data_IF_331789714389
#
_entry.id   IF_331789714389
#
_cell.length_a   1.000
_cell.length_b   1.000
_cell.length_c   1.000
_cell.angle_alpha   90.00
_cell.angle_beta   90.00
_cell.angle_gamma   90.00
#
_symmetry.space_group_name_H-M   'P 1'
#
loop_
_entity.id
_entity.type
_entity.pdbx_description
1 polymer ?
#
# COMPACT_ATOMS: atom_id res chain seq x y z
N UNK A 1 22.28 -11.56 -27.52
CA UNK A 1 20.78 -11.30 -27.58
C UNK A 1 20.23 -10.59 -26.81
N UNK A 2 19.59 -9.80 -27.27
CA UNK A 2 18.35 -9.14 -25.89
C UNK A 2 17.02 -9.39 -26.74
N UNK A 3 16.78 -10.26 -25.81
CA UNK A 3 15.05 -10.63 -26.00
C UNK A 3 14.16 -10.06 -26.04
N UNK A 4 13.59 -9.09 -26.57
CA UNK A 4 12.87 -7.96 -26.24
C UNK A 4 11.07 -8.24 -25.93
N UNK A 5 11.63 -8.91 -24.48
CA UNK A 5 10.32 -9.13 -23.56
C UNK A 5 9.60 -7.72 -22.86
N UNK A 6 8.56 -7.38 -23.34
CA UNK A 6 8.13 -6.18 -23.12
C UNK A 6 8.30 -5.95 -21.75
N UNK A 7 8.79 -4.44 -21.23
CA UNK A 7 9.15 -4.34 -19.87
C UNK A 7 8.00 -3.87 -19.30
N UNK A 8 7.51 -4.58 -18.37
CA UNK A 8 5.77 -4.08 -17.77
C UNK A 8 6.24 -3.10 -16.82
N UNK A 9 5.55 -1.75 -17.35
CA UNK A 9 5.84 -0.40 -16.46
C UNK A 9 4.96 -0.29 -15.16
N UNK A 10 5.20 0.71 -14.44
CA UNK A 10 4.23 0.59 -13.13
C UNK A 10 2.82 1.85 -13.85
N UNK A 11 3.45 2.58 -14.53
CA UNK A 11 2.20 3.60 -15.48
C UNK A 11 1.27 2.36 -16.49
N UNK A 12 1.96 1.33 -17.22
CA UNK A 12 0.57 0.57 -17.33
C UNK A 12 0.06 -0.07 -16.50
N UNK A 13 0.20 -0.71 -14.98
CA UNK A 13 -0.44 -1.35 -14.31
C UNK A 13 -1.01 -0.50 -13.74
N UNK A 14 -1.18 0.78 -14.02
CA UNK A 14 -2.01 1.71 -12.71
C UNK A 14 -2.98 2.29 -13.93
N UNK A 15 -2.89 2.21 -15.16
CA UNK A 15 -3.22 2.76 -16.76
C UNK A 15 -4.35 1.49 -16.61
N UNK A 16 -4.63 0.33 -16.08
CA UNK A 16 -5.23 -1.14 -15.85
C UNK A 16 -6.84 -0.70 -15.34
N UNK A 17 -6.47 0.10 -14.02
CA UNK A 17 -7.55 0.17 -13.00
C UNK A 17 -7.27 1.37 -12.10
N UNK A 18 -8.72 2.20 -11.39
CA UNK A 18 -8.27 2.69 -10.28
C UNK A 18 -9.76 2.39 -9.39
N UNK A 19 -8.63 1.74 -8.23
CA UNK A 19 -10.36 1.08 -7.27
C UNK A 19 -10.32 2.25 -6.09
N UNK A 20 -11.62 2.74 -5.77
CA UNK A 20 -11.67 2.91 -4.74
C UNK A 20 -12.81 1.95 -3.83
N UNK A 21 -11.75 1.97 -2.20
CA UNK A 21 -13.09 1.51 -1.65
C UNK A 21 -13.31 2.22 0.09
N UNK A 22 -14.71 2.71 0.45
CA UNK A 22 -14.96 3.55 1.31
C UNK A 22 -15.81 2.43 2.08
N UNK A 23 -15.88 2.98 2.99
CA UNK A 23 -16.78 2.51 4.49
C UNK A 23 -18.23 2.97 4.52
N UNK A 24 -19.24 2.01 3.88
CA UNK A 24 -20.51 2.55 4.41
C UNK A 24 -20.87 2.64 5.69
N UNK A 25 -21.37 4.11 5.59
CA UNK A 25 -21.98 4.59 7.21
C UNK A 25 -22.67 4.11 7.95
N UNK A 26 -23.12 3.26 7.12
CA UNK A 26 -24.63 2.85 7.77
C UNK A 26 -24.90 0.97 7.95
N UNK A 27 -24.67 0.74 9.39
CA UNK A 27 -24.60 -0.82 9.61
C UNK A 27 -25.65 -1.59 9.00
N UNK A 28 -25.55 -2.54 8.17
CA UNK A 28 -26.96 -3.04 8.18
C UNK A 28 -26.89 -4.52 8.91
N UNK A 29 -27.91 -5.01 9.30
CA UNK A 29 -28.06 -6.65 9.70
C UNK A 29 -29.05 -6.35 10.87
N UNK A 30 -30.55 -6.93 11.05
CA UNK A 30 -31.40 -6.79 11.90
C UNK A 30 -30.69 -7.69 13.70
N UNK A 31 -29.67 -8.50 13.52
CA UNK A 31 -29.09 -8.99 15.05
C UNK A 31 -28.24 -8.76 14.52
N UNK A 32 -26.95 -8.97 13.31
CA UNK A 32 -26.22 -8.87 13.87
C UNK A 32 -25.75 -7.57 12.80
N UNK A 33 -24.87 -6.57 13.13
CA UNK A 33 -24.73 -5.46 12.42
C UNK A 33 -23.21 -6.09 11.35
N UNK A 34 -23.02 -5.96 10.32
CA UNK A 34 -22.35 -5.91 9.54
C UNK A 34 -21.83 -4.84 8.89
N UNK A 35 -20.38 -4.43 8.45
CA UNK A 35 -19.89 -3.43 7.93
C UNK A 35 -19.77 -3.57 6.26
N UNK A 36 -19.92 -2.67 5.26
CA UNK A 36 -20.63 -2.94 3.99
C UNK A 36 -19.37 -2.04 3.46
N UNK A 37 -18.71 -2.10 2.30
CA UNK A 37 -18.25 -1.25 2.09
C UNK A 37 -18.57 -0.49 0.34
N UNK A 38 -18.28 0.59 -0.28
CA UNK A 38 -18.48 0.92 -1.72
C UNK A 38 -17.38 0.58 -2.34
N UNK A 39 -17.60 -0.67 -3.44
CA UNK A 39 -16.20 -0.57 -4.21
C UNK A 39 -16.48 -0.18 -5.20
N UNK A 40 -15.64 0.84 -6.02
CA UNK A 40 -15.50 1.34 -7.43
C UNK A 40 -14.65 1.33 -8.09
N UNK A 41 -14.88 0.44 -9.38
CA UNK A 41 -13.80 0.55 -10.77
C UNK A 41 -14.04 1.90 -11.55
N UNK A 42 -13.11 2.38 -12.02
CA UNK A 42 -13.31 3.05 -13.30
C UNK A 42 -13.00 2.26 -14.92
N UNK A 43 -12.17 1.18 -14.51
CA UNK A 43 -12.18 0.73 -15.80
C UNK A 43 -13.79 0.01 -16.12
N UNK A 44 -14.63 -0.36 -15.07
CA UNK A 44 -15.93 -0.86 -15.44
C UNK A 44 -16.78 0.40 -15.42
N UNK A 45 -17.15 1.34 -14.60
CA UNK A 45 -17.55 2.33 -14.29
C UNK A 45 -18.92 2.49 -13.45
N UNK A 46 -18.29 1.14 -12.96
CA UNK A 46 -19.19 0.53 -11.52
C UNK A 46 -18.87 1.17 -10.06
N UNK A 47 -19.97 1.42 -9.34
CA UNK A 47 -19.57 1.28 -7.78
C UNK A 47 -20.67 0.28 -7.40
N UNK A 48 -20.17 -1.09 -6.15
CA UNK A 48 -20.96 -2.13 -6.16
C UNK A 48 -20.66 -1.69 -4.30
N UNK A 49 -21.76 -2.18 -3.28
CA UNK A 49 -21.66 -2.51 -2.21
C UNK A 49 -21.14 -3.96 -2.36
N UNK A 50 -19.92 -3.68 -0.90
CA UNK A 50 -19.27 -5.35 -1.04
C UNK A 50 -19.27 -5.55 0.44
N UNK A 51 -19.52 -6.47 1.21
CA UNK A 51 -18.59 -6.80 2.63
C UNK A 51 -17.75 -7.60 2.58
N UNK A 52 -17.23 -7.98 3.76
CA UNK A 52 -15.64 -8.44 3.82
C UNK A 52 -15.50 -10.26 3.64
N UNK A 53 -16.68 -10.51 4.04
CA UNK A 53 -16.54 -11.91 3.42
C UNK A 53 -16.84 -12.37 1.67
N UNK A 54 -17.67 -11.50 1.17
CA UNK A 54 -17.41 -11.37 -0.30
C UNK A 54 -16.11 -11.54 -1.06
N UNK A 55 -15.59 -10.50 -0.33
CA UNK A 55 -13.76 -10.19 -0.79
C UNK A 55 -13.15 -11.89 -0.05
N UNK A 56 -13.39 -12.55 1.00
CA UNK A 56 -12.49 -13.59 1.14
C UNK A 56 -12.74 -14.39 0.32
N UNK A 57 -14.22 -14.63 -0.27
CA UNK A 57 -14.49 -15.94 -1.47
C UNK A 57 -14.40 -15.11 -2.48
N UNK A 58 -14.07 -13.84 -2.45
CA UNK A 58 -13.31 -13.43 -4.45
C UNK A 58 -12.02 -14.25 -4.24
N UNK A 59 -10.98 -14.24 -3.13
CA UNK A 59 -10.01 -14.22 -2.58
C UNK A 59 -9.84 -15.45 -2.61
N UNK A 60 -10.45 -16.47 -2.28
CA UNK A 60 -10.42 -18.13 -2.35
C UNK A 60 -10.61 -18.87 -3.50
N UNK A 61 -11.41 -17.87 -4.68
CA UNK A 61 -11.33 -18.20 -6.32
C UNK A 61 -10.21 -17.79 -6.61
N UNK A 62 -9.76 -16.93 -6.23
CA UNK A 62 -8.72 -16.44 -7.93
C UNK A 62 -7.35 -17.17 -7.00
N UNK A 63 -7.03 -17.60 -5.62
CA UNK A 63 -6.17 -18.49 -5.14
C UNK A 63 -5.89 -19.61 -5.50
N UNK A 64 -7.36 -20.47 -5.46
CA UNK A 64 -7.71 -22.02 -6.53
C UNK A 64 -7.10 -21.86 -8.03
N UNK A 65 -7.54 -20.86 -8.53
CA UNK A 65 -7.65 -20.56 -9.80
C UNK A 65 -6.48 -20.31 -10.44
N UNK A 66 -5.73 -19.25 -9.96
CA UNK A 66 -4.44 -18.74 -10.18
C UNK A 66 -2.88 -19.15 -8.70
N UNK A 67 -2.99 -20.56 -8.82
CA UNK A 67 -1.87 -21.12 -7.76
C UNK A 67 0.11 -20.64 -8.18
N UNK A 68 -0.04 -20.09 -9.65
CA UNK A 68 1.32 -19.48 -9.54
C UNK A 68 1.24 -18.17 -9.62
N UNK A 69 0.21 -17.40 -9.29
CA UNK A 69 0.35 -16.04 -9.96
C UNK A 69 0.64 -15.25 -8.60
N UNK A 70 0.74 -14.40 -8.28
CA UNK A 70 1.32 -13.55 -6.91
C UNK A 70 0.04 -12.66 -6.23
N UNK A 71 -0.48 -13.44 -5.23
CA UNK A 71 -2.12 -13.55 -4.95
C UNK A 71 -1.63 -12.79 -3.64
N UNK A 72 -2.08 -11.36 -3.57
CA UNK A 72 -1.68 -10.75 -1.83
C UNK A 72 -3.10 -11.24 -0.77
N UNK A 73 -2.47 -11.26 0.26
CA UNK A 73 -2.80 -11.58 1.56
C UNK A 73 -3.91 -10.72 1.73
N UNK A 74 -5.45 -11.28 2.29
CA UNK A 74 -6.45 -9.93 2.79
C UNK A 74 -6.01 -9.66 4.24
N UNK A 75 -7.06 -8.16 4.55
CA UNK A 75 -6.61 -8.60 5.96
C UNK A 75 -7.36 -9.07 6.85
N UNK A 76 -6.68 -9.37 7.98
CA UNK A 76 -6.90 -10.29 8.72
C UNK A 76 -8.85 -10.53 9.59
N UNK A 77 -9.07 -11.01 9.22
CA UNK A 77 -10.80 -11.70 10.13
C UNK A 77 -10.79 -12.02 11.41
N UNK A 78 -10.65 -10.45 12.26
CA UNK A 78 -10.65 -10.22 13.49
C UNK A 78 -12.33 -10.68 13.53
N UNK A 79 -13.15 -11.25 14.43
CA UNK A 79 -14.43 -11.21 14.99
C UNK A 79 -14.53 -10.18 15.77
N UNK A 80 -14.75 -9.10 15.66
CA UNK A 80 -15.01 -8.47 17.03
C UNK A 80 -16.53 -7.91 17.33
N UNK A 81 -16.98 -8.06 17.98
CA UNK A 81 -18.07 -8.16 18.43
C UNK A 81 -18.53 -6.68 18.68
N UNK A 82 -19.48 -5.92 18.03
CA UNK A 82 -19.54 -4.88 18.27
C UNK A 82 -19.19 -4.02 16.65
N UNK A 83 -18.50 -4.49 15.70
CA UNK A 83 -18.30 -4.41 14.67
C UNK A 83 -16.78 -3.48 14.36
N UNK A 84 -15.81 -3.32 15.71
CA UNK A 84 -14.69 -3.21 15.62
C UNK A 84 -14.56 -1.55 16.22
N UNK A 85 -13.45 -1.16 16.76
CA UNK A 85 -12.57 0.55 16.69
C UNK A 85 -12.97 1.14 15.30
N UNK A 86 -13.68 2.23 15.01
CA UNK A 86 -13.19 2.97 14.11
C UNK A 86 -11.91 3.42 13.37
N UNK A 87 -10.58 3.08 13.87
CA UNK A 87 -8.98 2.90 13.53
C UNK A 87 -8.82 1.19 13.29
N UNK A 88 -9.61 0.40 13.31
CA UNK A 88 -10.05 -1.04 12.70
C UNK A 88 -10.20 -1.21 11.62
N UNK A 89 -11.74 -0.33 11.37
CA UNK A 89 -12.21 -0.35 10.06
C UNK A 89 -11.54 0.25 9.04
N UNK A 90 -11.00 1.61 9.36
CA UNK A 90 -10.33 2.25 8.72
C UNK A 90 -8.82 1.72 8.01
N UNK A 91 -8.22 0.99 8.69
CA UNK A 91 -7.03 -0.39 8.61
C UNK A 91 -7.04 -1.20 7.80
N UNK A 92 -8.66 -1.69 7.69
CA UNK A 92 -8.89 -2.40 7.01
C UNK A 92 -9.88 -2.40 5.51
N UNK A 93 -10.32 -1.05 5.46
CA UNK A 93 -10.76 -0.67 4.51
C UNK A 93 -9.56 -0.49 4.03
N UNK A 94 -8.34 1.08 4.32
CA UNK A 94 -7.13 0.91 3.49
C UNK A 94 -6.36 -0.32 2.60
N UNK A 95 -6.33 -1.32 3.84
CA UNK A 95 -5.83 -2.85 3.51
C UNK A 95 -7.17 -3.83 2.33
N UNK A 96 -8.18 -3.24 2.54
CA UNK A 96 -8.95 -3.70 0.94
C UNK A 96 -8.79 -3.24 -0.16
N UNK A 97 -8.67 -1.91 0.00
CA UNK A 97 -8.28 -0.93 -1.42
C UNK A 97 -7.29 -1.51 -1.94
N UNK A 98 -5.52 -1.63 -1.40
CA UNK A 98 -4.74 -2.14 -1.49
C UNK A 98 -4.71 -3.49 -2.15
N UNK A 99 -5.26 -3.93 -1.56
CA UNK A 99 -5.55 -5.91 -2.09
C UNK A 99 -6.03 -5.91 -3.40
N UNK A 100 -7.37 -4.87 -3.28
CA UNK A 100 -8.20 -5.12 -4.68
C UNK A 100 -7.69 -4.28 -6.09
N UNK A 101 -6.91 -3.19 -5.47
CA UNK A 101 -6.31 -2.32 -6.79
C UNK A 101 -4.64 -3.00 -7.38
N UNK A 102 -4.45 -4.20 -6.54
CA UNK A 102 -3.00 -4.98 -7.06
C UNK A 102 -3.75 -6.46 -7.72
N UNK A 103 -4.93 -6.60 -7.20
CA UNK A 103 -6.01 -6.95 -8.19
C UNK A 103 -5.81 -6.94 -9.50
N UNK A 104 -7.04 -5.57 -8.99
CA UNK A 104 -7.54 -5.13 -10.48
C UNK A 104 -6.58 -4.32 -11.27
N UNK A 105 -5.19 -4.92 -11.07
CA UNK A 105 -3.77 -3.83 -12.04
C UNK A 105 -3.04 -5.35 -12.45
N UNK A 106 -3.43 -6.61 -12.23
CA UNK A 106 -2.63 -7.41 -12.07
C UNK A 106 -2.73 -7.77 -13.87
N UNK A 107 -1.68 -8.03 -14.61
CA UNK A 107 -1.74 -7.90 -16.63
C UNK A 107 -3.05 -9.24 -16.41
N UNK A 108 -2.77 -10.59 -15.72
CA UNK A 108 -3.75 -11.80 -15.73
C UNK A 108 -5.08 -11.82 -14.91
N UNK A 109 -5.16 -11.43 -14.07
CA UNK A 109 -6.03 -11.37 -12.85
C UNK A 109 -7.36 -10.18 -12.97
N UNK A 110 -6.42 -8.95 -13.60
CA UNK A 110 -7.65 -7.96 -14.46
C UNK A 110 -8.69 -8.65 -15.29
N UNK A 111 -8.30 -9.85 -16.35
CA UNK A 111 -9.19 -9.92 -17.13
C UNK A 111 -10.09 -11.39 -16.85
N UNK A 112 -10.16 -11.97 -15.23
CA UNK A 112 -10.77 -12.63 -14.91
C UNK A 112 -11.85 -12.24 -14.43
N UNK A 113 -12.63 -13.32 -14.85
CA UNK A 113 -14.95 -13.00 -15.24
C UNK A 113 -15.20 -13.00 -13.54
N UNK A 114 -14.50 -13.89 -12.80
CA UNK A 114 -15.13 -13.90 -11.29
C UNK A 114 -14.54 -12.24 -10.44
N UNK A 115 -13.87 -11.73 -11.02
CA UNK A 115 -12.86 -10.16 -10.35
C UNK A 115 -14.01 -9.12 -11.11
N UNK A 116 -14.55 -9.38 -12.45
CA UNK A 116 -15.49 -8.59 -13.04
C UNK A 116 -16.76 -8.61 -12.66
N UNK A 117 -17.16 -10.11 -12.21
CA UNK A 117 -18.66 -10.07 -11.57
C UNK A 117 -18.76 -9.34 -9.99
N UNK A 118 -17.03 -9.90 -9.61
CA UNK A 118 -17.43 -9.05 -8.05
C UNK A 118 -17.37 -7.24 -8.13
N UNK A 119 -16.92 -7.03 -9.41
CA UNK A 119 -16.73 -5.52 -9.65
C UNK A 119 -18.49 -4.59 -10.11
N UNK A 120 -19.08 -5.70 -10.64
CA UNK A 120 -19.93 -4.94 -11.51
C UNK A 120 -21.29 -5.50 -11.35
N UNK A 121 -21.69 -6.90 -10.50
CA UNK A 121 -23.05 -7.41 -9.79
C UNK A 121 -23.56 -6.86 -9.01
N UNK A 122 -24.66 -6.36 -8.57
CA UNK A 122 -25.04 -6.30 -7.53
C UNK A 122 -25.25 -7.22 -6.44
N UNK A 123 -25.48 -8.57 -6.94
CA UNK A 123 -25.24 -10.16 -5.73
C UNK A 123 -24.34 -11.28 -6.63
N UNK A 124 -22.56 -10.76 -6.71
CA UNK A 124 -21.96 -11.92 -7.39
C UNK A 124 -22.18 -13.11 -6.70
N UNK A 125 -22.18 -13.94 -7.40
CA UNK A 125 -21.80 -15.86 -7.57
C UNK A 125 -20.87 -16.18 -7.97
N UNK A 126 -19.63 -16.60 -7.22
CA UNK A 126 -18.48 -16.59 -7.17
C UNK A 126 -18.05 -17.64 -6.47
N UNK A 127 -18.35 -19.60 -8.14
CA UNK A 127 -18.03 -20.77 -8.16
C UNK A 127 -16.79 -20.82 -7.58
N UNK A 128 -16.79 -21.91 -6.90
CA UNK A 128 -15.13 -22.77 -6.99
C UNK A 128 -14.76 -23.43 -8.18
N UNK A 129 -13.45 -22.73 -8.61
CA UNK A 129 -12.55 -22.99 -9.86
C UNK A 129 -12.79 -24.39 -10.17
N UNK A 130 -13.24 -25.01 -11.47
CA UNK A 130 -12.79 -27.06 -11.73
C UNK A 130 -11.68 -26.95 -11.73
N UNK A 131 -10.82 -25.89 -11.91
CA UNK A 131 -9.71 -26.16 -13.20
C UNK A 131 -8.76 -24.67 -12.83
N UNK A 132 -7.54 -25.02 -12.22
CA UNK A 132 -6.27 -24.14 -12.34
C UNK A 132 -5.87 -23.51 -14.05
N UNK A 133 -5.10 -22.35 -13.62
CA UNK A 133 -4.76 -21.56 -14.37
C UNK A 133 -3.91 -22.09 -16.11
N UNK A 134 -3.23 -23.54 -15.31
CA UNK A 134 -2.03 -24.24 -16.09
C UNK A 134 -3.66 -25.11 -16.82
N UNK A 135 -4.16 -26.07 -16.31
CA UNK A 135 -5.13 -26.85 -17.49
C UNK A 135 -5.82 -25.87 -18.23
N UNK A 136 -6.79 -24.97 -17.99
CA UNK A 136 -7.17 -23.84 -18.58
C UNK A 136 -6.06 -23.00 -19.66
N UNK A 137 -4.91 -22.95 -19.49
CA UNK A 137 -3.85 -22.28 -20.57
C UNK A 137 -3.93 -23.31 -21.82
N UNK A 138 -3.93 -24.63 -21.20
CA UNK A 138 -4.08 -25.93 -22.26
C UNK A 138 -2.60 -25.67 -22.45
N UNK A 139 -2.03 -26.66 -23.87
CA UNK A 139 -0.62 -27.07 -23.87
C UNK A 139 -0.40 -25.71 -25.50
N UNK A 140 0.32 -25.17 -24.12
CA UNK A 140 1.22 -23.99 -25.08
C UNK A 140 2.16 -24.61 -25.73
N UNK A 141 2.53 -24.55 -26.85
CA UNK A 141 3.74 -24.59 -27.75
C UNK A 141 5.29 -23.98 -27.43
N UNK A 142 6.56 -25.01 -26.75
CA UNK A 142 7.38 -23.71 -26.42
C UNK A 142 7.81 -22.82 -27.96
N UNK A 143 7.98 -21.37 -27.69
CA UNK A 143 8.38 -20.28 -28.30
C UNK A 143 10.07 -20.77 -28.89
N UNK A 144 10.61 -20.62 -29.97
CA UNK A 144 11.72 -20.84 -29.99
C UNK A 144 13.03 -19.87 -29.45
N UNK A 145 11.50 -18.55 -28.99
CA UNK A 145 12.43 -17.60 -28.27
C UNK A 145 12.54 -17.50 -26.64
N UNK A 146 11.69 -18.64 -25.92
CA UNK A 146 11.23 -18.42 -24.80
C UNK A 146 12.69 -18.91 -23.73
N UNK A 147 12.91 -18.58 -22.59
CA UNK A 147 13.66 -18.79 -21.84
C UNK A 147 13.84 -20.56 -21.37
N UNK A 148 14.92 -21.23 -21.61
CA UNK A 148 15.05 -22.65 -21.30
C UNK A 148 14.38 -22.97 -19.83
N UNK A 149 14.65 -24.11 -19.39
CA UNK A 149 14.18 -24.29 -18.02
C UNK A 149 14.81 -24.04 -16.94
N UNK A 150 16.02 -24.80 -17.48
CA UNK A 150 17.58 -23.80 -16.17
C UNK A 150 17.39 -22.42 -16.15
N UNK A 151 17.66 -21.75 -17.03
CA UNK A 151 17.61 -20.22 -17.27
C UNK A 151 16.31 -19.47 -16.34
N UNK A 152 15.25 -19.96 -15.99
CA UNK A 152 13.98 -19.50 -15.62
C UNK A 152 14.47 -20.26 -14.35
N UNK A 153 14.83 -21.16 -13.93
CA UNK A 153 15.38 -22.02 -12.41
C UNK A 153 16.38 -20.68 -11.86
N UNK A 154 17.63 -20.43 -12.74
CA UNK A 154 18.27 -19.28 -12.57
C UNK A 154 17.70 -17.56 -12.12
N UNK A 155 17.31 -17.41 -13.02
CA UNK A 155 16.21 -16.11 -12.82
C UNK A 155 15.54 -16.54 -11.35
N UNK A 156 14.66 -17.70 -11.54
CA UNK A 156 13.62 -17.47 -10.28
C UNK A 156 14.44 -17.08 -8.63
N UNK A 157 15.25 -17.87 -8.84
CA UNK A 157 16.47 -17.70 -7.48
C UNK A 157 17.19 -16.52 -7.42
N UNK A 158 17.53 -15.86 -8.39
CA UNK A 158 18.12 -14.48 -8.26
C UNK A 158 16.84 -13.52 -7.66
N UNK A 159 16.19 -13.72 -8.41
CA UNK A 159 14.55 -12.69 -8.65
C UNK A 159 14.09 -12.99 -6.91
N UNK A 160 14.02 -14.27 -6.34
CA UNK A 160 13.64 -14.68 -4.91
C UNK A 160 14.34 -13.65 -3.96
N UNK A 161 15.84 -14.06 -4.15
CA UNK A 161 16.55 -13.55 -3.59
C UNK A 161 16.54 -11.65 -3.55
N UNK A 162 16.61 -11.39 -4.66
CA UNK A 162 16.77 -9.37 -4.35
C UNK A 162 15.67 -8.99 -3.85
N UNK A 163 14.32 -9.82 -4.29
CA UNK A 163 13.04 -9.26 -4.43
C UNK A 163 12.63 -9.56 -2.64
N UNK A 164 13.37 -10.49 -1.98
CA UNK A 164 13.20 -10.73 -0.55
C UNK A 164 14.29 -9.26 0.19
N UNK A 165 15.34 -9.07 -0.10
CA UNK A 165 15.78 -8.52 0.47
C UNK A 165 15.14 -6.37 0.19
N UNK A 166 14.12 -6.51 -0.86
CA UNK A 166 13.90 -4.98 -1.57
C UNK A 166 12.57 -5.19 -0.69
N UNK A 167 12.02 -5.85 -0.17
CA UNK A 167 10.84 -6.04 0.64
C UNK A 167 11.22 -5.67 2.33
N UNK A 168 12.44 -6.40 2.61
CA UNK A 168 13.08 -6.11 3.99
C UNK A 168 13.29 -4.84 4.04
N UNK A 169 14.01 -4.37 3.07
CA UNK A 169 14.33 -2.42 2.82
C UNK A 169 13.48 -1.86 3.33
N UNK A 170 12.48 -1.69 1.96
CA UNK A 170 11.07 -1.19 2.04
C UNK A 170 10.30 -1.16 3.53
N UNK A 171 10.21 -2.08 4.51
CA UNK A 171 9.68 -2.47 5.40
C UNK A 171 10.10 -2.03 6.56
N UNK A 172 11.67 -1.61 6.58
CA UNK A 172 12.20 -0.69 7.29
C UNK A 172 12.43 0.68 7.12
N UNK A 173 12.20 0.96 5.83
CA UNK A 173 12.06 2.37 5.45
C UNK A 173 10.81 2.84 5.86
N UNK A 174 9.42 2.52 5.82
CA UNK A 174 8.13 2.29 6.21
C UNK A 174 8.07 2.69 7.64
N UNK A 175 8.65 1.79 8.67
CA UNK A 175 8.63 2.06 9.56
C UNK A 175 9.40 3.21 10.53
N UNK A 176 10.33 3.43 9.58
CA UNK A 176 11.11 4.74 9.82
C UNK A 176 9.84 6.40 9.82
N UNK A 177 9.78 6.13 8.82
CA UNK A 177 8.72 7.24 7.86
C UNK A 177 7.37 7.15 8.86
N UNK A 178 6.94 6.04 9.04
CA UNK A 178 5.96 6.45 10.38
C UNK A 178 5.97 6.50 11.81
N UNK A 179 7.58 6.42 12.16
CA UNK A 179 7.73 7.18 13.02
C UNK A 179 8.20 8.45 13.16
N UNK A 180 8.84 9.10 12.09
CA UNK A 180 8.88 10.27 11.69
C UNK A 180 7.83 10.87 11.83
N UNK A 181 6.97 10.82 11.01
CA UNK A 181 5.54 11.08 11.34
C UNK A 181 5.16 11.09 12.51
N UNK A 182 4.71 10.40 13.18
CA UNK A 182 4.30 10.57 14.93
C UNK A 182 5.13 11.57 15.28
N UNK A 183 6.45 11.83 15.37
CA UNK A 183 7.04 12.53 15.98
C UNK A 183 6.62 13.65 15.63
N UNK A 184 6.63 14.34 14.20
CA UNK A 184 5.62 15.06 13.55
C UNK A 184 4.78 15.58 14.18
N UNK A 185 4.08 14.90 14.04
CA UNK A 185 2.43 14.78 14.96
C UNK A 185 2.41 15.32 16.36
N UNK A 186 3.08 14.50 17.39
CA UNK A 186 3.61 15.30 18.57
C UNK A 186 4.60 16.48 18.82
N UNK A 187 5.35 16.65 17.89
CA UNK A 187 5.59 18.47 17.56
C UNK A 187 4.98 19.41 17.39
N UNK A 188 3.70 18.98 16.33
CA UNK A 188 2.93 19.71 16.09
C UNK A 188 2.01 20.24 17.20
N UNK A 189 1.30 18.78 18.09
CA UNK A 189 0.50 19.25 18.88
C UNK A 189 1.05 20.15 20.59
N UNK A 190 2.23 20.09 20.57
CA UNK A 190 3.23 20.49 21.45
C UNK A 190 3.61 22.15 21.20
N UNK A 191 3.81 22.55 19.63
CA UNK A 191 3.63 24.11 19.64
C UNK A 191 2.28 24.96 19.59
N UNK A 192 1.15 24.22 19.41
CA UNK A 192 -0.07 24.60 19.85
C UNK A 192 -0.59 25.06 20.98
N UNK A 193 0.03 23.55 22.15
CA UNK A 193 0.00 24.06 23.37
C UNK A 193 0.44 24.87 23.84
N UNK A 194 1.83 24.99 23.62
CA UNK A 194 2.72 26.35 24.03
C UNK A 194 2.30 27.42 23.46
N UNK A 195 1.37 27.65 22.23
CA UNK A 195 0.53 29.08 21.83
C UNK A 195 -1.03 29.03 22.68
N UNK A 196 -0.97 27.68 22.92
CA UNK A 196 -2.27 28.31 23.81
C UNK A 196 -1.73 29.04 25.32
N UNK A 197 -0.72 28.70 25.58
CA UNK A 197 -0.41 28.56 26.83
C UNK A 197 0.29 30.14 27.23
N UNK A 198 1.38 30.45 26.09
CA UNK A 198 1.57 31.89 25.54
C UNK A 198 0.21 32.79 25.83
N UNK A 199 -0.66 32.36 24.58
CA UNK A 199 -2.34 33.24 24.42
C UNK A 199 -2.43 33.54 26.40
N UNK A 200 -2.75 32.29 26.88
CA UNK A 200 -3.32 32.35 28.28
C UNK A 200 -2.90 33.29 29.08
N UNK A 201 -1.17 33.34 29.10
CA UNK A 201 -0.17 34.44 29.89
C UNK A 201 -0.50 35.85 29.15
N UNK A 202 -0.88 36.14 27.87
CA UNK A 202 -0.83 37.24 28.02
C UNK A 202 -2.25 38.37 27.97
N UNK A 203 -3.14 37.24 28.93
CA UNK A 203 -4.52 38.26 29.28
C UNK A 203 -4.05 39.14 30.04
N UNK A 204 -4.84 40.24 30.00
CA UNK A 204 -5.13 41.52 30.65
C UNK A 204 -5.33 41.56 32.00
N UNK A 205 -4.56 42.40 33.31
CA UNK A 205 -5.13 42.38 34.51
C UNK A 205 -5.40 43.64 35.25
N UNK A 206 -6.07 43.86 36.02
CA UNK A 206 -6.42 45.17 36.05
C UNK A 206 -4.63 45.77 36.95
N UNK A 207 -4.03 45.64 37.61
CA UNK A 207 -2.90 45.95 38.20
C UNK A 207 -1.26 45.45 37.08
N UNK A 208 -1.17 46.57 36.09
CA UNK A 208 0.09 45.86 35.17
C UNK A 208 1.14 47.03 35.45
N UNK A 209 2.25 46.84 35.65
CA UNK A 209 3.54 47.54 35.86
C UNK A 209 3.93 47.65 34.14
N UNK A 210 4.37 48.41 33.49
CA UNK A 210 5.01 48.65 32.14
C UNK A 210 5.64 47.98 31.46
N UNK A 211 6.75 46.94 32.53
CA UNK A 211 6.86 45.83 32.02
C UNK A 211 6.79 44.70 31.71
N UNK A 212 5.70 44.67 32.76
CA UNK A 212 5.09 43.27 32.68
C UNK A 212 4.09 43.52 31.50
N UNK A 213 3.18 45.02 31.02
CA UNK A 213 2.73 44.92 30.00
C UNK A 213 3.16 44.76 28.68
N UNK A 214 4.93 45.19 28.20
CA UNK A 214 5.77 45.03 27.33
C UNK A 214 5.70 42.91 27.28
N UNK A 215 5.80 42.20 28.45
CA UNK A 215 5.73 40.75 28.26
C UNK A 215 4.55 40.33 27.66
N UNK A 216 3.58 40.86 28.30
CA UNK A 216 2.15 40.45 27.18
C UNK A 216 2.07 40.50 26.33
N UNK A 217 2.42 41.72 25.72
CA UNK A 217 2.67 41.88 23.89
C UNK A 217 3.39 41.32 23.64
N UNK A 218 4.60 40.91 23.95
CA UNK A 218 5.62 39.74 23.25
C UNK A 218 5.04 38.38 23.12
N UNK A 219 4.39 37.94 24.76
CA UNK A 219 3.76 36.63 24.62
C UNK A 219 2.43 36.27 23.63
N UNK A 220 1.45 37.62 23.14
CA UNK A 220 0.95 37.36 22.48
C UNK A 220 1.32 37.37 21.23
N UNK A 221 1.95 38.37 20.94
CA UNK A 221 3.01 38.04 19.23
C UNK A 221 3.63 36.45 18.80
N UNK A 222 4.17 35.90 20.18
CA UNK A 222 4.71 34.89 20.08
C UNK A 222 3.37 33.81 20.24
N UNK A 223 2.14 33.96 20.94
CA UNK A 223 0.97 32.47 19.98
C UNK A 223 0.74 32.85 19.40
N UNK A 224 0.51 34.00 18.39
CA UNK A 224 -0.08 34.02 16.89
C UNK A 224 0.71 33.43 16.43
N UNK A 225 2.04 33.72 16.57
CA UNK A 225 2.78 32.83 15.51
C UNK A 225 2.49 31.35 15.95
N UNK A 226 2.45 30.45 16.73
CA UNK A 226 2.84 29.18 17.10
C UNK A 226 1.41 28.45 16.59
N UNK A 227 0.26 29.47 16.75
CA UNK A 227 -1.28 29.25 16.94
C UNK A 227 -1.24 28.78 15.12
N UNK A 228 -0.61 29.91 14.10
CA UNK A 228 -0.86 29.93 12.98
C UNK A 228 0.18 28.85 12.50
N UNK A 229 1.56 28.86 12.74
CA UNK A 229 2.04 27.45 11.99
C UNK A 229 1.64 26.05 12.48
N UNK A 230 1.04 25.88 13.88
CA UNK A 230 0.82 24.77 14.42
C UNK A 230 -0.70 24.04 13.33
N UNK A 231 -1.31 25.63 12.17
CA UNK A 231 -2.18 24.55 10.88
C UNK A 231 -1.90 24.26 9.86
N UNK A 232 -0.06 24.48 9.41
CA UNK A 232 0.30 24.68 7.77
C UNK A 232 0.51 23.08 8.10
N UNK A 233 -0.31 22.47 6.74
CA UNK A 233 -0.31 20.88 6.58
C UNK A 233 0.95 21.12 5.21
N UNK A 234 1.21 19.90 5.60
CA UNK A 234 2.32 19.37 4.32
C UNK A 234 1.87 17.81 3.86
N UNK A 235 0.27 17.34 4.46
CA UNK A 235 -0.10 15.89 4.54
C UNK A 235 -0.23 15.35 2.86
N UNK A 236 -0.79 15.48 2.02
CA UNK A 236 -0.91 15.01 0.83
C UNK A 236 0.36 13.97 0.32
N UNK A 237 1.32 14.60 0.38
CA UNK A 237 3.14 14.33 -0.34
C UNK A 237 3.00 12.97 0.10
N UNK A 238 3.26 13.08 1.23
CA UNK A 238 3.85 11.91 2.59
C UNK A 238 2.73 11.39 2.58
N UNK A 239 1.33 11.06 2.64
CA UNK A 239 0.31 10.24 2.80
C UNK A 239 0.87 9.19 1.13
N UNK A 240 0.63 9.81 0.19
CA UNK A 240 0.67 9.16 -1.27
C UNK A 240 1.96 8.42 -0.74
N UNK A 241 2.77 9.26 -0.54
CA UNK A 241 4.37 8.28 -0.79
C UNK A 241 4.27 6.70 0.37
N UNK A 242 3.37 6.83 1.46
CA UNK A 242 3.46 5.92 2.72
C UNK A 242 2.45 5.00 1.83
N UNK A 243 1.13 5.20 1.38
CA UNK A 243 0.39 4.41 0.89
C UNK A 243 1.27 3.99 -0.24
N UNK A 244 2.01 4.50 -1.60
CA UNK A 244 2.66 4.06 -2.30
C UNK A 244 3.51 2.77 -1.34
N UNK A 245 4.56 3.11 -0.73
CA UNK A 245 5.22 1.85 0.25
C UNK A 245 4.67 0.53 0.40
N UNK A 246 3.58 0.86 1.12
CA UNK A 246 2.48 0.03 1.53
C UNK A 246 1.64 -0.75 0.19
N UNK A 247 1.42 -0.24 -0.76
CA UNK A 247 1.46 -1.27 -1.61
C UNK A 247 2.52 -1.90 -2.40
N UNK A 248 3.38 -1.59 -2.34
CA UNK A 248 4.60 -2.45 -3.04
C UNK A 248 5.47 -3.29 -2.11
N UNK A 249 4.51 -2.98 -0.14
CA UNK A 249 5.22 -4.12 0.35
C UNK A 249 4.32 -4.92 0.40
N UNK A 250 3.08 -5.19 0.14
CA UNK A 250 2.03 -5.97 -0.07
C UNK A 250 2.09 -6.97 -1.66
N UNK A 251 2.35 -6.00 -2.53
CA UNK A 251 2.92 -6.94 -4.00
C UNK A 251 4.16 -7.89 -4.04
N UNK A 252 5.14 -7.11 -3.83
CA UNK A 252 6.43 -8.11 -3.28
C UNK A 252 6.10 -9.04 -2.48
N UNK A 253 5.22 -8.78 -1.02
CA UNK A 253 4.90 -9.67 -0.02
C UNK A 253 4.07 -11.00 -0.56
N UNK A 254 3.03 -10.80 -1.97
CA UNK A 254 2.52 -11.52 -2.52
C UNK A 254 3.24 -12.66 -3.08
N UNK A 255 4.57 -11.79 -4.12
CA UNK A 255 5.52 -12.38 -4.82
C UNK A 255 6.41 -13.74 -3.83
N UNK A 256 6.60 -13.15 -2.39
CA UNK A 256 7.24 -13.94 -1.45
C UNK A 256 6.79 -15.25 -1.10
N UNK A 257 5.38 -14.72 -0.80
CA UNK A 257 4.32 -15.87 -0.52
C UNK A 257 4.07 -17.46 -2.16
N UNK A 258 4.33 -16.26 -3.32
CA UNK A 258 4.30 -17.38 -4.16
C UNK A 258 5.59 -18.43 -4.43
N UNK A 259 6.71 -17.53 -4.01
CA UNK A 259 7.70 -18.60 -4.23
C UNK A 259 7.92 -19.67 -3.01
N UNK A 260 7.14 -19.21 -1.42
CA UNK A 260 7.62 -20.20 -0.47
C UNK A 260 6.21 -21.61 -1.39
N UNK A 261 5.25 -21.09 -1.67
CA UNK A 261 4.40 -22.01 -2.12
C UNK A 261 5.18 -22.80 -3.59
N UNK A 262 5.78 -22.57 -4.42
CA UNK A 262 6.62 -23.00 -4.99
C UNK A 262 7.69 -23.69 -4.93
N UNK A 263 8.43 -23.31 -4.57
CA UNK A 263 9.15 -23.89 -3.44
C UNK A 263 8.93 -25.14 -2.97
N UNK A 264 7.97 -25.73 -2.12
CA UNK A 264 7.42 -26.79 -1.42
C UNK A 264 6.54 -27.58 -2.68
N UNK A 265 5.59 -26.85 -3.32
CA UNK A 265 4.51 -27.87 -4.58
C UNK A 265 5.54 -28.08 -5.24
N UNK A 266 6.83 -27.38 -6.03
CA UNK A 266 7.64 -27.91 -7.50
C UNK A 266 8.24 -29.02 -7.26
N UNK A 267 9.20 -29.17 -5.98
CA UNK A 267 9.89 -29.83 -5.14
C UNK A 267 9.39 -31.39 -5.83
N UNK A 268 8.19 -31.33 -5.14
CA UNK A 268 7.08 -32.60 -5.13
C UNK A 268 6.94 -33.07 -6.38
N UNK A 269 6.83 -32.33 -7.43
CA UNK A 269 6.34 -32.53 -9.02
C UNK A 269 7.63 -32.82 -9.39
N UNK A 270 8.92 -32.10 -9.58
CA UNK A 270 9.97 -32.52 -9.96
C UNK A 270 10.35 -33.84 -9.45
N UNK A 271 10.48 -34.05 -8.04
CA UNK A 271 10.86 -35.70 -7.59
C UNK A 271 10.23 -36.34 -8.12
N UNK A 272 8.67 -36.23 -8.32
CA UNK A 272 7.77 -37.35 -8.79
C UNK A 272 7.84 -37.47 -10.64
N UNK A 273 8.13 -36.42 -11.48
CA UNK A 273 8.27 -37.02 -12.54
C UNK A 273 10.25 -37.09 -13.07
N UNK A 274 11.28 -37.12 -11.65
CA UNK A 274 12.44 -37.80 -12.00
C UNK A 274 12.02 -38.95 -11.81
N UNK A 275 11.36 -39.88 -10.74
CA UNK A 275 10.57 -40.66 -10.61
C UNK A 275 10.23 -41.86 -11.64
N UNK A 276 9.00 -41.65 -12.49
CA UNK A 276 8.56 -41.50 -13.50
C UNK A 276 9.45 -41.96 -14.45
N UNK A 277 8.71 -43.14 -15.57
CA UNK A 277 9.25 -43.37 -16.99
C UNK A 277 9.36 -42.01 -17.91
N UNK A 278 10.30 -41.66 -18.67
CA UNK A 278 10.77 -40.63 -19.16
C UNK A 278 9.73 -39.96 -20.18
N UNK A 279 9.02 -41.02 -20.69
CA UNK A 279 8.52 -40.91 -22.03
C UNK A 279 6.55 -41.36 -21.51
N UNK A 280 6.51 -41.87 -20.32
CA UNK A 280 5.23 -42.11 -19.65
C UNK A 280 4.29 -40.18 -19.85
N UNK A 281 3.34 -40.16 -20.37
CA UNK A 281 2.46 -38.85 -20.15
C UNK A 281 2.53 -38.20 -19.24
N UNK A 282 2.06 -38.84 -18.23
CA UNK A 282 2.04 -38.30 -16.72
C UNK A 282 3.31 -37.49 -16.50
N UNK A 283 4.50 -37.86 -16.83
CA UNK A 283 5.98 -37.35 -15.99
C UNK A 283 6.05 -36.09 -17.52
N UNK A 284 5.64 -36.55 -18.40
CA UNK A 284 5.63 -35.40 -19.51
C UNK A 284 4.37 -33.81 -18.68
N UNK A 285 2.91 -34.24 -18.77
CA UNK A 285 2.70 -33.48 -17.94
C UNK A 285 3.47 -32.68 -16.80
N UNK A 286 3.96 -33.39 -16.21
CA UNK A 286 4.24 -32.80 -14.43
C UNK A 286 5.50 -31.48 -15.11
N UNK A 287 6.25 -32.06 -16.07
CA UNK A 287 7.44 -31.14 -16.78
C UNK A 287 7.11 -29.80 -17.09
N UNK A 288 5.59 -29.78 -17.92
CA UNK A 288 4.98 -28.87 -18.45
C UNK A 288 4.69 -28.53 -17.46
N UNK A 289 4.05 -28.69 -16.23
CA UNK A 289 3.66 -28.24 -15.31
C UNK A 289 4.68 -27.16 -14.67
N UNK A 290 5.93 -28.37 -14.37
CA UNK A 290 6.75 -27.29 -13.64
C UNK A 290 7.53 -25.89 -14.60
N UNK A 291 7.48 -26.31 -15.88
CA UNK A 291 8.41 -25.02 -16.81
C UNK A 291 7.50 -24.16 -16.38
N UNK A 292 5.77 -24.45 -16.96
CA UNK A 292 4.57 -22.99 -16.53
C UNK A 292 4.87 -22.33 -14.97
N UNK A 293 5.03 -23.18 -14.39
CA UNK A 293 5.33 -22.73 -12.61
C UNK A 293 6.18 -21.53 -12.82
N UNK A 294 7.56 -22.12 -13.40
CA UNK A 294 8.52 -21.13 -13.42
C UNK A 294 8.41 -19.89 -13.72
N UNK A 295 7.84 -20.30 -15.32
CA UNK A 295 7.58 -18.86 -16.23
C UNK A 295 6.52 -18.35 -15.84
N UNK A 296 5.80 -18.00 -15.05
CA UNK A 296 4.69 -17.34 -14.00
C UNK A 296 5.54 -16.86 -13.09
N UNK A 297 6.30 -17.54 -12.05
CA UNK A 297 7.46 -16.69 -11.14
C UNK A 297 8.23 -15.80 -11.64
N UNK A 298 8.99 -16.12 -13.06
CA UNK A 298 9.33 -14.68 -13.73
C UNK A 298 8.51 -13.69 -13.55
N UNK A 299 7.33 -13.78 -14.62
CA UNK A 299 6.65 -12.84 -14.95
C UNK A 299 6.66 -12.02 -13.64
N UNK A 300 5.97 -12.45 -12.11
CA UNK A 300 5.48 -12.10 -11.02
C UNK A 300 6.61 -11.55 -10.81
N UNK A 301 7.59 -11.99 -10.41
CA UNK A 301 8.87 -11.04 -9.96
C UNK A 301 8.84 -10.00 -10.79
N UNK A 302 8.67 -9.62 -12.29
CA UNK A 302 8.85 -8.41 -12.83
C UNK A 302 7.60 -7.51 -12.29
N UNK A 303 6.61 -7.99 -12.02
CA UNK A 303 5.14 -6.70 -11.76
C UNK A 303 5.56 -6.51 -10.54
N UNK A 304 5.85 -7.71 -9.45
CA UNK A 304 6.62 -7.55 -8.09
C UNK A 304 7.84 -6.25 -8.05
N UNK A 305 8.72 -6.18 -9.06
CA UNK A 305 9.75 -5.43 -8.59
C UNK A 305 9.11 -3.63 -9.49
N UNK A 306 8.28 -3.58 -10.53
CA UNK A 306 7.71 -2.67 -11.01
C UNK A 306 7.44 -1.91 -9.71
N UNK A 307 5.99 -2.58 -8.84
CA UNK A 307 5.74 -2.17 -7.74
C UNK A 307 7.20 -1.37 -6.32
N UNK A 308 7.98 -2.29 -6.53
CA UNK A 308 9.38 -2.02 -5.16
C UNK A 308 9.81 -0.93 -6.14
N UNK A 309 10.24 -0.92 -7.47
CA UNK A 309 10.74 0.37 -7.79
C UNK A 309 9.77 1.60 -7.58
N UNK A 310 9.00 1.99 -8.06
CA UNK A 310 8.03 2.90 -8.02
C UNK A 310 8.00 3.46 -6.67
N UNK A 311 8.07 2.80 -5.59
CA UNK A 311 8.05 2.81 -4.11
C UNK A 311 9.57 3.18 -3.54
N UNK A 312 10.67 3.58 -4.41
CA UNK A 312 11.85 3.87 -4.13
C UNK A 312 12.09 4.90 -4.96
N UNK A 313 11.74 5.20 -6.22
CA UNK A 313 11.71 6.37 -6.88
C UNK A 313 10.79 7.70 -5.94
N UNK A 314 9.76 7.22 -5.49
CA UNK A 314 9.10 8.36 -3.90
C UNK A 314 10.31 8.73 -3.14
N UNK A 315 10.83 8.10 -2.76
CA UNK A 315 12.14 8.19 -1.93
C UNK A 315 12.73 10.00 -1.98
N UNK A 316 13.08 10.39 -3.12
CA UNK A 316 14.02 11.95 -2.78
C UNK A 316 12.45 12.67 -2.65
N UNK A 317 11.48 12.61 -2.73
CA UNK A 317 10.53 13.59 -2.71
C UNK A 317 9.88 13.37 -1.38
N UNK A 318 9.85 12.33 -1.09
CA UNK A 318 9.46 12.14 0.54
C UNK A 318 10.45 12.93 1.48
N UNK A 319 12.28 12.53 1.27
CA UNK A 319 13.08 12.95 2.34
C UNK A 319 13.06 14.64 2.03
N UNK A 320 13.03 15.25 0.61
CA UNK A 320 12.50 16.79 0.49
C UNK A 320 11.46 17.40 1.64
N UNK A 321 10.43 16.79 1.49
CA UNK A 321 9.30 17.50 2.05
C UNK A 321 9.46 17.24 3.43
N UNK A 322 10.20 16.12 4.11
CA UNK A 322 10.45 16.01 5.49
C UNK A 322 11.50 17.06 5.76
N UNK A 323 12.16 17.17 4.69
CA UNK A 323 13.51 18.38 5.14
C UNK A 323 12.79 19.69 5.17
N UNK A 324 11.73 19.83 4.26
CA UNK A 324 11.14 20.81 4.07
C UNK A 324 10.28 21.40 5.57
N UNK A 325 10.08 20.44 6.00
CA UNK A 325 8.59 20.30 7.01
C UNK A 325 9.95 20.62 8.75
N UNK A 326 10.73 19.70 8.50
CA UNK A 326 11.91 20.37 9.96
C UNK A 326 12.56 21.33 9.75
N UNK A 327 13.00 22.13 8.48
CA UNK A 327 13.33 24.01 8.25
C UNK A 327 12.24 24.39 8.93
N UNK A 328 10.96 24.39 8.71
CA UNK A 328 10.18 25.56 8.73
C UNK A 328 9.64 24.92 10.47
N UNK A 329 9.60 23.81 11.09
CA UNK A 329 9.63 23.85 12.66
C UNK A 329 11.34 24.80 12.83
N UNK A 330 12.16 24.54 12.42
CA UNK A 330 13.41 25.19 13.27
C UNK A 330 12.86 26.69 12.99
N UNK A 331 12.33 26.99 11.69
CA UNK A 331 11.96 28.96 11.46
C UNK A 331 11.24 29.29 12.76
N UNK A 332 10.25 28.25 13.18
CA UNK A 332 9.40 28.73 14.30
C UNK A 332 10.01 28.94 15.34
N UNK A 333 10.73 27.81 16.06
CA UNK A 333 11.22 28.16 16.88
C UNK A 333 12.40 29.64 17.25
N UNK A 334 12.65 29.92 15.95
CA UNK A 334 13.55 31.06 15.56
C UNK A 334 12.52 32.17 15.68
N UNK A 335 11.55 32.61 15.21
CA UNK A 335 10.49 33.40 15.31
C UNK A 335 9.60 33.96 16.61
N UNK A 336 9.70 32.46 17.58
CA UNK A 336 9.25 32.47 18.43
C UNK A 336 10.10 33.48 19.64
N UNK A 337 11.41 32.86 19.55
CA UNK A 337 12.95 33.72 20.20
C UNK A 337 12.32 35.52 19.71
N UNK A 338 12.60 35.87 18.42
CA UNK A 338 12.17 37.31 17.89
C UNK A 338 11.29 37.85 19.08
N UNK A 339 10.14 37.00 18.39
CA UNK A 339 8.93 38.18 18.97
C UNK A 339 8.93 37.68 20.72
N UNK A 340 9.54 36.93 21.39
CA UNK A 340 9.68 37.20 22.85
C UNK A 340 10.37 38.30 23.10
N UNK A 341 12.01 38.20 22.32
CA UNK A 341 12.57 39.14 22.91
C UNK A 341 12.20 41.20 21.66
N UNK A 342 11.63 41.07 20.78
CA UNK A 342 11.09 42.31 19.85
C UNK A 342 9.60 42.24 19.72
N UNK A 343 8.64 42.27 20.65
CA UNK A 343 6.86 42.35 20.16
C UNK A 343 6.68 43.35 19.19
N UNK A 344 7.08 43.97 19.01
CA UNK A 344 6.95 45.09 18.02
C UNK A 344 7.75 45.30 16.40
N UNK A 345 8.57 44.40 16.28
CA UNK A 345 9.51 44.49 15.18
C UNK A 345 8.66 43.42 13.98
N UNK A 346 7.72 43.50 13.98
CA UNK A 346 6.63 42.86 12.97
C UNK A 346 5.59 44.40 12.80
N UNK A 347 6.21 45.40 13.06
CA UNK A 347 4.92 46.51 12.62
C UNK A 347 5.62 47.14 12.16
N UNK A 348 6.83 47.16 11.24
CA UNK A 348 7.85 48.07 11.00
C UNK A 348 8.05 48.00 8.69
N UNK A 349 7.61 46.62 8.93
CA UNK A 349 7.86 45.87 7.57
C UNK A 349 6.39 45.73 6.64
N UNK A 350 5.44 46.37 6.50
CA UNK A 350 4.28 46.31 5.97
C UNK A 350 3.71 47.90 5.61
N UNK A 351 4.76 48.85 5.25
CA UNK A 351 4.40 50.29 5.21
C UNK A 351 5.06 50.34 4.10
#
# INVERSE_FOLDING_TARGET
>A
MTHNIEEVTFEELEATDVISVELVPERKGLILKHCEYYVSSRRHGTTVTRRYNEFVQLYDVLYAKYPYRAVCSLPPKRVVVGGGSPLFLQRRRAALQRWLTLVARHPVLAHDADLRTFLCETSPRLDKPKHDEFILAGTQEDNAGDLSTDEMQESFVSEQEQLRLAHLGLGRLFKIFEKVEGRCDAERTDIRELGAALNALSSPAVADTARWSRMRDAMKAAAELAIETGETQLEVTEEEAMDGMLLALDAVGAYRQLCSRLTRGLHAERAAAAAAAPQCAAARALRARHRYALRCAVEEARIARVYALSALELLPELLRTLGTAHARVAAVWADLHTALRHPNAKQTARD
#
